data_IF_173230967635
#
_entry.id   IF_173230967635
#
_cell.length_a   1.000
_cell.length_b   1.000
_cell.length_c   1.000
_cell.angle_alpha   90.00
_cell.angle_beta   90.00
_cell.angle_gamma   90.00
#
_symmetry.space_group_name_H-M   'P 1'
#
loop_
_entity.id
_entity.type
_entity.pdbx_description
1 polymer ?
#
# COMPACT_ATOMS: atom_id res chain seq x y z
N UNK A 1 -40.24 29.23 28.90
CA UNK A 1 -38.99 28.79 29.25
C UNK A 1 -38.30 28.17 29.31
N UNK A 2 -39.09 26.36 29.77
CA UNK A 2 -38.81 25.18 29.61
C UNK A 2 -38.15 24.40 27.89
N UNK A 3 -38.78 25.42 26.81
CA UNK A 3 -38.95 25.02 25.53
C UNK A 3 -37.42 24.77 24.90
N UNK A 4 -37.07 25.52 25.52
CA UNK A 4 -35.71 25.78 24.65
C UNK A 4 -34.47 24.69 24.98
N UNK A 5 -34.78 24.31 25.86
CA UNK A 5 -34.03 22.68 26.30
C UNK A 5 -34.21 21.67 25.50
N UNK A 6 -35.74 21.20 25.36
CA UNK A 6 -36.26 20.24 24.17
C UNK A 6 -35.26 20.37 22.84
N UNK A 7 -35.10 21.56 22.26
CA UNK A 7 -34.94 21.99 20.91
C UNK A 7 -33.40 21.75 21.23
N UNK A 8 -32.43 21.68 22.15
CA UNK A 8 -31.31 21.54 22.14
C UNK A 8 -30.98 19.87 22.29
N UNK A 9 -31.68 18.82 22.68
CA UNK A 9 -31.63 17.84 22.83
C UNK A 9 -31.53 17.06 21.30
N UNK A 10 -32.65 17.64 20.34
CA UNK A 10 -32.89 16.53 18.90
C UNK A 10 -31.25 17.37 18.02
N UNK A 11 -30.76 18.46 18.51
CA UNK A 11 -29.37 19.21 17.71
C UNK A 11 -28.20 18.01 18.03
N UNK A 12 -28.16 17.86 19.60
CA UNK A 12 -27.48 16.95 19.77
C UNK A 12 -27.30 15.29 19.31
N UNK A 13 -28.83 14.74 19.41
CA UNK A 13 -29.02 13.80 18.87
C UNK A 13 -28.61 13.59 17.33
N UNK A 14 -29.04 14.50 16.72
CA UNK A 14 -28.56 14.31 15.27
C UNK A 14 -27.35 14.21 14.79
N UNK A 15 -26.29 15.91 15.63
CA UNK A 15 -25.26 15.31 15.66
C UNK A 15 -24.36 14.54 15.50
N UNK A 16 -24.56 13.39 16.83
CA UNK A 16 -24.15 11.91 17.25
C UNK A 16 -24.17 10.88 16.18
N UNK A 17 -25.58 11.21 15.70
CA UNK A 17 -25.84 9.99 14.32
C UNK A 17 -24.66 10.23 13.21
N UNK A 18 -25.04 11.33 12.94
CA UNK A 18 -23.57 11.90 11.73
C UNK A 18 -21.89 11.56 12.24
N UNK A 19 -21.74 11.93 12.93
CA UNK A 19 -20.29 11.19 13.39
C UNK A 19 -20.28 9.62 13.66
N UNK A 20 -21.04 8.89 14.18
CA UNK A 20 -21.06 7.57 14.17
C UNK A 20 -20.76 7.11 13.09
N UNK A 21 -22.17 7.36 12.07
CA UNK A 21 -21.60 7.20 10.80
C UNK A 21 -20.83 7.74 9.87
N UNK A 22 -19.89 8.79 9.98
CA UNK A 22 -18.85 8.97 9.41
C UNK A 22 -17.66 7.81 9.66
N UNK A 23 -17.25 7.57 10.96
CA UNK A 23 -16.65 6.67 11.46
C UNK A 23 -16.66 5.49 11.16
N UNK A 24 -18.06 4.95 11.33
CA UNK A 24 -17.90 3.66 10.47
C UNK A 24 -17.88 3.16 9.18
N UNK A 25 -18.32 4.65 8.39
CA UNK A 25 -18.07 4.10 7.17
C UNK A 25 -15.96 4.55 6.55
N UNK A 26 -15.40 5.27 7.81
CA UNK A 26 -14.22 5.52 7.09
C UNK A 26 -13.22 4.18 7.58
N UNK A 27 -13.51 3.44 8.94
CA UNK A 27 -13.40 2.02 9.05
C UNK A 27 -13.56 0.72 8.16
N UNK A 28 -14.83 0.83 8.13
CA UNK A 28 -15.15 0.29 6.72
C UNK A 28 -13.98 0.04 5.41
N UNK A 29 -14.23 1.20 5.16
CA UNK A 29 -13.41 1.28 3.91
C UNK A 29 -11.14 1.14 4.55
N UNK A 30 -11.23 1.16 5.35
CA UNK A 30 -9.56 1.07 5.28
C UNK A 30 -9.38 -0.69 5.55
N UNK A 31 -10.48 -1.05 5.93
CA UNK A 31 -10.31 -2.68 6.33
C UNK A 31 -10.09 -3.46 4.91
N UNK A 32 -10.35 -2.81 3.49
CA UNK A 32 -10.33 -3.69 2.61
C UNK A 32 -9.09 -3.20 1.40
N UNK A 33 -7.98 -2.27 1.90
CA UNK A 33 -6.82 -1.27 1.46
C UNK A 33 -5.32 -1.94 1.33
N UNK A 34 -5.42 -3.08 1.67
CA UNK A 34 -4.06 -3.68 1.31
C UNK A 34 -3.67 -4.51 0.86
N UNK A 35 -4.38 -5.20 0.74
CA UNK A 35 -4.16 -6.51 0.03
C UNK A 35 -4.24 -6.39 -1.64
N UNK A 36 -3.16 -7.16 -2.23
CA UNK A 36 -3.39 -6.42 -3.70
C UNK A 36 -3.19 -7.92 -4.60
N UNK A 37 -3.44 -7.67 -5.87
CA UNK A 37 -3.57 -8.96 -6.72
C UNK A 37 -1.82 -8.62 -7.63
N UNK A 38 -1.01 -9.70 -7.61
CA UNK A 38 0.15 -9.13 -8.01
C UNK A 38 0.12 -10.19 -9.13
N UNK A 39 0.63 -9.38 -10.45
CA UNK A 39 1.06 -10.47 -11.44
C UNK A 39 1.99 -11.38 -11.67
N UNK A 40 1.66 -12.96 -12.25
CA UNK A 40 2.54 -14.20 -11.96
C UNK A 40 2.62 -14.28 -10.56
N UNK A 41 1.44 -13.98 -9.75
CA UNK A 41 1.54 -14.58 -8.67
C UNK A 41 -0.12 -15.04 -8.17
N UNK A 42 -0.44 -16.39 -7.56
CA UNK A 42 -1.54 -16.76 -7.25
C UNK A 42 -2.54 -16.29 -6.18
N UNK A 43 -1.84 -15.54 -5.11
CA UNK A 43 -2.55 -15.22 -3.47
C UNK A 43 -1.99 -13.81 -3.63
N UNK A 44 -2.54 -13.51 -3.30
CA UNK A 44 -3.10 -11.45 -2.64
C UNK A 44 -1.96 -11.46 -1.86
N UNK A 45 -1.25 -10.06 -1.99
CA UNK A 45 -0.42 -10.01 -0.88
C UNK A 45 -0.74 -8.65 -0.08
N UNK A 46 -0.77 -8.05 0.90
CA UNK A 46 -1.12 -7.46 1.80
C UNK A 46 0.50 -6.57 1.99
N UNK A 47 0.18 -5.40 1.17
CA UNK A 47 1.37 -4.67 1.20
C UNK A 47 1.16 -3.39 2.33
N UNK A 48 0.56 -3.58 2.97
CA UNK A 48 0.10 -2.69 4.47
C UNK A 48 0.61 -3.56 5.87
N UNK A 49 1.31 -4.53 5.34
CA UNK A 49 1.79 -5.49 6.18
C UNK A 49 2.89 -4.84 6.95
N UNK A 50 3.17 -4.51 7.90
CA UNK A 50 4.61 -4.18 8.85
C UNK A 50 5.66 -4.92 8.16
N UNK A 51 5.67 -5.64 7.57
CA UNK A 51 6.95 -6.49 6.79
C UNK A 51 7.52 -5.96 5.79
N UNK A 52 6.44 -4.85 5.18
CA UNK A 52 6.86 -4.29 4.22
C UNK A 52 6.88 -2.51 4.23
N UNK A 53 8.03 -1.81 3.74
CA UNK A 53 8.05 -0.14 3.84
C UNK A 53 7.89 0.08 2.30
N UNK A 54 6.88 0.89 2.29
CA UNK A 54 6.49 2.04 1.00
C UNK A 54 7.76 2.78 0.74
N UNK A 55 7.74 2.56 -0.93
CA UNK A 55 8.02 4.11 -1.35
C UNK A 55 7.66 5.40 -0.81
N UNK A 56 7.95 6.29 -0.63
CA UNK A 56 7.28 7.95 0.09
C UNK A 56 6.84 8.68 -1.60
N UNK A 57 7.79 8.09 -2.68
CA UNK A 57 7.30 9.03 -4.00
C UNK A 57 7.13 8.33 -4.72
N UNK A 58 6.64 9.14 -5.91
CA UNK A 58 5.87 8.09 -6.96
C UNK A 58 6.08 8.90 -8.26
N UNK A 59 6.18 8.42 -9.91
CA UNK A 59 6.10 8.87 -11.01
C UNK A 59 5.13 8.67 -11.32
N UNK A 60 5.21 9.38 -13.44
CA UNK A 60 3.93 8.52 -13.77
C UNK A 60 3.93 7.21 -14.48
N UNK A 61 4.62 6.57 -14.27
CA UNK A 61 4.66 5.26 -14.39
C UNK A 61 4.74 4.52 -13.18
N UNK A 62 6.01 4.46 -12.67
CA UNK A 62 5.96 3.89 -10.80
C UNK A 62 4.70 4.69 -9.80
N UNK A 63 3.82 3.71 -9.81
CA UNK A 63 2.89 4.67 -8.87
C UNK A 63 3.12 4.25 -7.33
N UNK A 64 3.79 3.63 -7.23
CA UNK A 64 4.25 3.29 -5.37
C UNK A 64 5.15 1.53 -5.81
N UNK A 65 5.64 1.38 -4.27
CA UNK A 65 6.45 0.40 -4.36
C UNK A 65 6.74 -0.02 -2.64
N UNK A 66 6.60 -1.17 -2.63
CA UNK A 66 6.80 -1.78 -1.13
C UNK A 66 7.72 -3.19 -1.35
N UNK A 67 8.63 -2.86 -0.07
CA UNK A 67 10.03 -3.26 0.32
C UNK A 67 9.85 -4.43 1.30
N UNK A 68 9.92 -5.61 1.46
CA UNK A 68 9.98 -6.64 2.67
C UNK A 68 11.78 -6.80 2.71
N UNK A 69 12.57 -6.29 3.15
CA UNK A 69 13.64 -6.25 3.69
C UNK A 69 14.10 -7.86 4.14
N UNK A 70 13.49 -8.31 5.26
CA UNK A 70 13.41 -9.65 5.76
C UNK A 70 13.44 -10.71 4.36
N UNK A 71 12.74 -10.64 3.69
CA UNK A 71 12.11 -11.94 2.46
C UNK A 71 13.17 -11.08 1.64
N UNK A 72 13.68 -9.79 1.15
CA UNK A 72 14.33 -9.39 -0.60
C UNK A 72 13.22 -9.56 -1.18
N UNK A 73 12.06 -8.94 -0.73
CA UNK A 73 10.94 -8.79 -1.87
C UNK A 73 11.07 -7.64 -2.00
N UNK A 74 10.34 -7.34 -3.52
CA UNK A 74 9.95 -6.04 -3.14
C UNK A 74 8.45 -6.23 -4.44
N UNK A 75 7.62 -5.25 -4.05
CA UNK A 75 5.65 -5.14 -5.05
C UNK A 75 6.46 -3.80 -5.54
N UNK A 76 5.86 -4.01 -6.68
CA UNK A 76 5.79 -2.78 -7.91
C UNK A 76 4.73 -2.66 -8.33
N UNK A 77 4.60 -1.18 -8.31
CA UNK A 77 3.16 -0.59 -9.24
C UNK A 77 3.63 0.36 -10.40
N UNK A 78 3.08 -0.53 -11.51
CA UNK A 78 3.43 0.16 -12.89
C UNK A 78 2.21 0.44 -13.58
N UNK A 79 1.96 1.75 -13.82
CA UNK A 79 0.31 2.01 -13.83
C UNK A 79 -0.15 1.22 -13.49
N UNK A 80 -1.54 0.37 -13.89
CA UNK A 80 -2.34 0.20 -12.98
C UNK A 80 -2.20 -1.29 -12.41
N UNK A 81 -1.03 -2.26 -12.47
CA UNK A 81 -0.38 -2.97 -12.70
C UNK A 81 0.52 -3.70 -10.91
N UNK A 82 0.18 -4.45 -10.03
CA UNK A 82 1.45 -5.17 -9.65
C UNK A 82 2.36 -6.36 -9.82
N UNK A 83 3.29 -5.67 -10.11
CA UNK A 83 4.42 -6.94 -10.39
C UNK A 83 5.56 -7.49 -9.18
N UNK A 84 6.40 -8.00 -8.87
CA UNK A 84 7.19 -8.28 -8.05
C UNK A 84 8.20 -8.61 -8.34
N UNK A 85 9.66 -8.58 -7.99
CA UNK A 85 10.69 -8.82 -7.62
C UNK A 85 11.50 -9.80 -6.43
N UNK A 86 11.93 -10.51 -6.73
CA UNK A 86 12.77 -11.46 -5.48
C UNK A 86 14.16 -11.46 -5.69
N UNK A 87 14.56 -11.66 -4.15
CA UNK A 87 16.21 -11.39 -4.04
C UNK A 87 16.61 -10.65 -4.43
N UNK A 88 15.96 -9.29 -4.27
CA UNK A 88 16.46 -7.70 -4.02
C UNK A 88 16.86 -7.75 -3.07
N UNK A 89 18.11 -7.27 -2.70
CA UNK A 89 18.68 -7.25 -1.56
C UNK A 89 18.46 -5.22 -0.66
N UNK A 90 18.56 -5.24 0.05
CA UNK A 90 18.30 -3.93 0.55
C UNK A 90 19.34 -2.97 0.36
N UNK A 91 20.73 -2.94 -0.23
CA UNK A 91 21.33 -2.09 -1.37
C UNK A 91 20.74 -1.34 -2.23
N UNK A 92 20.03 -2.51 -3.22
CA UNK A 92 19.05 -1.65 -4.39
C UNK A 92 18.07 -0.95 -3.90
N UNK A 93 17.38 -1.57 -2.87
CA UNK A 93 16.10 -0.29 -2.48
C UNK A 93 16.42 0.58 -2.10
N UNK A 94 18.15 0.87 -1.16
CA UNK A 94 18.22 1.57 -0.59
C UNK A 94 18.61 2.62 -2.20
N UNK A 95 19.17 2.77 -3.30
CA UNK A 95 19.31 3.34 -4.52
C UNK A 95 18.00 3.43 -5.05
N UNK A 96 17.29 2.65 -5.01
CA UNK A 96 15.85 3.01 -5.55
C UNK A 96 15.25 3.99 -4.90
N UNK A 97 15.27 4.03 -3.66
CA UNK A 97 14.68 4.87 -2.95
C UNK A 97 15.35 6.54 -3.14
N UNK A 98 16.74 6.65 -3.38
CA UNK A 98 17.37 7.76 -3.61
C UNK A 98 17.59 8.23 -4.77
N UNK A 99 17.02 7.68 -5.82
CA UNK A 99 17.41 8.37 -7.47
C UNK A 99 16.51 9.09 -7.37
N UNK A 100 17.03 9.62 -8.38
CA UNK A 100 15.78 11.32 -9.05
C UNK A 100 15.10 10.42 -10.11
N UNK A 101 15.19 9.60 -10.95
CA UNK A 101 13.84 9.25 -11.76
C UNK A 101 13.91 7.45 -11.37
N UNK A 102 12.75 7.18 -11.01
CA UNK A 102 11.95 6.09 -10.38
C UNK A 102 12.08 4.89 -11.58
N UNK A 103 11.48 5.33 -12.47
CA UNK A 103 11.42 4.78 -13.85
C UNK A 103 12.95 4.26 -14.41
N UNK A 104 13.38 5.04 -15.02
CA UNK A 104 14.94 5.01 -15.54
C UNK A 104 15.98 3.24 -14.92
N UNK A 105 15.54 3.79 -13.03
CA UNK A 105 16.16 3.35 -12.27
C UNK A 105 15.71 1.63 -12.45
N UNK A 106 14.32 1.93 -12.63
CA UNK A 106 14.00 0.18 -12.57
C UNK A 106 14.26 -0.58 -13.74
N UNK A 107 14.11 0.16 -14.95
CA UNK A 107 14.13 -0.01 -16.13
C UNK A 107 15.66 -0.86 -16.52
N UNK A 108 16.60 0.13 -15.70
CA UNK A 108 17.97 -0.35 -15.62
C UNK A 108 18.67 -1.21 -14.60
N UNK A 109 17.69 -1.01 -13.63
CA UNK A 109 18.59 -2.20 -12.69
C UNK A 109 17.99 -2.74 -11.60
N UNK A 110 16.36 -2.77 -12.29
CA UNK A 110 15.38 -4.05 -11.33
C UNK A 110 14.98 -4.44 -12.02
N UNK A 111 14.73 -4.05 -13.74
CA UNK A 111 13.63 -5.08 -14.65
C UNK A 111 15.08 -5.96 -14.78
N UNK A 112 14.39 -7.09 -14.93
CA UNK A 112 15.86 -8.40 -15.66
C UNK A 112 16.46 -9.25 -14.20
N UNK A 113 16.54 -7.93 -13.90
CA UNK A 113 17.81 -8.71 -11.94
C UNK A 113 17.48 -9.59 -11.28
N UNK A 114 16.28 -9.28 -10.98
CA UNK A 114 15.68 -9.71 -9.41
C UNK A 114 14.25 -11.07 -9.61
N UNK A 115 14.44 -11.74 -10.69
CA UNK A 115 13.26 -12.35 -11.22
C UNK A 115 13.23 -13.63 -10.07
N UNK A 116 11.65 -13.40 -9.98
CA UNK A 116 11.49 -14.70 -9.20
C UNK A 116 10.68 -15.96 -9.70
N UNK A 117 10.88 -16.26 -10.48
CA UNK A 117 11.36 -18.05 -11.41
C UNK A 117 12.73 -18.15 -10.53
N UNK A 118 13.80 -17.67 -10.29
CA UNK A 118 15.46 -17.83 -10.21
C UNK A 118 15.15 -17.66 -8.42
N UNK A 119 14.42 -17.11 -8.14
CA UNK A 119 14.36 -16.70 -6.27
C UNK A 119 13.51 -16.74 -5.70
N UNK A 120 13.52 -17.54 -4.36
CA UNK A 120 12.75 -17.64 -3.65
C UNK A 120 11.23 -16.48 -3.85
N UNK A 121 10.26 -17.19 -3.79
CA UNK A 121 8.70 -16.28 -3.55
C UNK A 121 8.42 -15.99 -2.26
N UNK A 122 8.30 -15.29 -1.61
CA UNK A 122 7.70 -15.06 0.32
C UNK A 122 6.23 -15.72 0.08
N UNK A 123 5.98 -16.45 1.14
CA UNK A 123 4.80 -16.82 1.26
C UNK A 123 4.05 -15.73 2.52
N UNK A 124 2.98 -15.32 2.51
CA UNK A 124 2.55 -14.77 3.74
C UNK A 124 1.43 -14.96 4.19
N UNK A 125 0.99 -15.08 5.32
CA UNK A 125 -0.54 -16.02 6.15
C UNK A 125 -0.89 -14.89 6.61
#
# INVERSE_FOLDING_TARGET
MTQHKENYSWVYIGLAVLIGGAILYFLFFSSTSGYVKVKYRDDKVNISSSSFEPLDKSDSTVKGAWYDSGNEYMVIKLGGTYYHYCGMPSSAWGDFKATSSLYDYYQDDIKGNFDCRENPVPRYE
#
